data_IF_512509282999
#
_entry.id   IF_512509282999
#
_cell.length_a   1.000
_cell.length_b   1.000
_cell.length_c   1.000
_cell.angle_alpha   90.00
_cell.angle_beta   90.00
_cell.angle_gamma   90.00
#
_symmetry.space_group_name_H-M   'P 1'
#
loop_
_entity.id
_entity.type
_entity.pdbx_description
1 polymer ?
#
# COMPACT_ATOMS: atom_id res chain seq x y z
N UNK A 1 -17.99 42.17 34.06
CA UNK A 1 -17.42 40.76 33.26
C UNK A 1 -16.19 41.54 33.24
N UNK A 2 -14.88 41.44 34.10
CA UNK A 2 -13.77 40.80 33.19
C UNK A 2 -13.14 39.82 32.74
N UNK A 3 -12.79 40.48 31.56
CA UNK A 3 -12.37 39.01 30.45
C UNK A 3 -11.19 38.39 31.45
N UNK A 4 -10.92 36.86 31.86
CA UNK A 4 -10.01 36.45 32.66
C UNK A 4 -8.68 36.48 31.39
N UNK A 5 -8.03 37.55 31.16
CA UNK A 5 -7.16 37.41 30.35
C UNK A 5 -6.12 35.92 30.88
N UNK A 6 -6.19 35.21 30.20
CA UNK A 6 -5.51 33.20 30.60
C UNK A 6 -4.17 34.00 30.17
N UNK A 7 -3.47 33.10 31.55
CA UNK A 7 -1.65 33.68 31.69
C UNK A 7 -1.01 32.50 29.74
N UNK A 8 -0.60 33.25 29.58
CA UNK A 8 0.12 33.09 28.42
C UNK A 8 0.56 31.95 28.15
N UNK A 9 0.98 31.01 26.93
CA UNK A 9 1.38 29.69 27.20
C UNK A 9 3.31 30.08 26.99
N UNK A 10 3.23 29.26 27.72
CA UNK A 10 4.97 28.91 27.81
C UNK A 10 5.32 28.95 26.43
N UNK A 11 6.75 28.99 25.96
CA UNK A 11 7.94 29.47 24.93
C UNK A 11 8.43 27.64 24.75
N UNK A 12 8.37 27.23 25.69
CA UNK A 12 8.24 25.51 25.47
C UNK A 12 7.04 24.88 24.91
N UNK A 13 5.89 24.97 25.61
CA UNK A 13 4.78 24.77 24.97
C UNK A 13 4.41 25.26 23.46
N UNK A 14 4.85 26.58 23.06
CA UNK A 14 4.84 26.88 21.78
C UNK A 14 5.36 26.20 20.97
N UNK A 15 7.19 25.72 21.33
CA UNK A 15 7.90 25.19 20.32
C UNK A 15 7.65 24.20 20.16
N UNK A 16 7.30 22.94 21.06
CA UNK A 16 6.24 21.80 20.92
C UNK A 16 5.40 21.89 19.85
N UNK A 17 4.22 22.86 19.74
CA UNK A 17 3.34 23.40 19.06
C UNK A 17 3.55 23.47 17.37
N UNK A 18 4.87 24.10 17.46
CA UNK A 18 5.38 24.35 16.34
C UNK A 18 6.10 23.29 15.62
N UNK A 19 6.75 22.10 16.56
CA UNK A 19 7.60 21.23 16.06
C UNK A 19 6.11 19.88 15.62
N UNK A 20 5.12 20.34 16.39
CA UNK A 20 3.73 18.94 15.79
C UNK A 20 3.68 19.67 14.83
N UNK A 21 2.97 20.87 14.35
CA UNK A 21 2.84 21.35 12.55
C UNK A 21 4.12 20.87 11.48
N UNK A 22 5.55 20.81 12.02
CA UNK A 22 6.59 20.40 11.17
C UNK A 22 6.04 18.54 11.08
N UNK A 23 6.07 18.13 11.64
CA UNK A 23 5.84 16.35 11.47
C UNK A 23 4.32 16.44 10.96
N UNK A 24 3.45 17.46 11.16
CA UNK A 24 2.33 16.75 9.97
C UNK A 24 2.37 17.11 8.80
N UNK A 25 3.41 18.37 8.49
CA UNK A 25 3.61 18.32 6.98
C UNK A 25 4.57 17.19 6.74
N UNK A 26 5.34 16.76 7.45
CA UNK A 26 6.76 15.94 7.18
C UNK A 26 5.77 14.44 6.63
N UNK A 27 4.26 14.32 7.28
CA UNK A 27 3.53 12.69 6.59
C UNK A 27 3.21 13.13 5.12
N UNK A 28 2.98 14.22 4.51
CA UNK A 28 2.44 14.48 3.13
C UNK A 28 3.76 13.90 2.38
N UNK A 29 4.68 14.58 2.83
CA UNK A 29 5.95 15.03 2.05
C UNK A 29 6.61 13.95 1.68
N UNK A 30 7.12 13.04 2.89
CA UNK A 30 7.40 11.87 3.19
C UNK A 30 7.02 10.89 1.86
N UNK A 31 5.53 10.86 1.53
CA UNK A 31 4.92 9.65 0.67
C UNK A 31 5.33 10.22 -0.68
N UNK A 32 4.87 11.25 -0.68
CA UNK A 32 4.68 12.43 -1.89
C UNK A 32 5.94 12.58 -2.66
N UNK A 33 6.92 12.69 -1.81
CA UNK A 33 8.23 12.67 -2.46
C UNK A 33 8.86 11.56 -3.54
N UNK A 34 8.51 10.99 -2.30
CA UNK A 34 8.82 9.07 -2.86
C UNK A 34 8.02 9.12 -4.41
N UNK A 35 6.88 9.11 -4.67
CA UNK A 35 5.82 9.29 -5.36
C UNK A 35 6.51 10.39 -6.78
N UNK A 36 7.05 11.51 -6.60
CA UNK A 36 7.42 12.28 -7.61
C UNK A 36 9.11 11.92 -8.11
N UNK A 37 9.46 10.89 -7.53
CA UNK A 37 10.57 10.52 -7.65
C UNK A 37 11.94 11.59 -7.34
N UNK A 38 11.59 12.03 -6.46
CA UNK A 38 12.11 13.22 -5.53
C UNK A 38 13.45 12.68 -4.84
N UNK A 39 12.92 11.47 -4.29
CA UNK A 39 13.86 10.71 -3.47
C UNK A 39 13.30 9.33 -3.51
N UNK A 40 14.46 7.95 -3.11
CA UNK A 40 14.17 6.91 -3.04
C UNK A 40 13.06 6.32 -1.50
N UNK A 41 12.17 5.47 -2.30
CA UNK A 41 10.85 5.62 -1.12
C UNK A 41 11.21 4.71 0.74
N UNK A 42 13.03 4.66 0.50
CA UNK A 42 13.65 4.06 2.05
C UNK A 42 13.27 5.29 2.54
N UNK A 43 13.99 6.48 1.47
CA UNK A 43 14.12 8.12 2.38
C UNK A 43 12.86 7.91 2.98
N UNK A 44 11.99 8.27 1.80
CA UNK A 44 10.42 8.37 2.37
C UNK A 44 9.65 7.79 3.43
N UNK A 45 10.49 6.66 4.18
CA UNK A 45 10.06 5.60 4.87
C UNK A 45 10.60 5.70 6.16
N UNK A 46 11.54 6.59 5.99
CA UNK A 46 12.72 7.47 7.08
C UNK A 46 11.68 8.64 7.70
N UNK A 47 11.36 9.33 6.86
CA UNK A 47 10.51 10.42 6.79
C UNK A 47 9.58 10.08 7.50
N UNK A 48 8.77 9.45 7.21
CA UNK A 48 7.60 8.89 7.91
C UNK A 48 7.41 8.18 9.38
N UNK A 49 8.79 7.74 9.47
CA UNK A 49 9.08 7.09 10.81
C UNK A 49 9.88 8.18 11.60
N UNK A 50 10.04 9.49 11.11
CA UNK A 50 10.61 10.11 11.97
C UNK A 50 9.36 11.03 12.50
N UNK A 51 8.86 11.41 11.62
CA UNK A 51 7.16 12.14 11.74
C UNK A 51 6.64 11.34 12.57
N UNK A 52 6.34 9.77 12.86
CA UNK A 52 5.39 8.89 13.41
C UNK A 52 6.41 9.18 15.13
N UNK A 53 7.71 8.90 15.31
CA UNK A 53 8.43 8.85 16.69
C UNK A 53 8.20 9.69 17.11
N UNK A 54 8.83 11.20 16.24
CA UNK A 54 8.43 12.66 17.04
C UNK A 54 7.07 12.61 17.61
N UNK A 55 6.02 12.11 16.57
CA UNK A 55 4.72 12.39 17.09
C UNK A 55 4.28 11.64 18.57
N UNK A 56 4.54 10.42 18.82
CA UNK A 56 4.58 9.83 19.78
C UNK A 56 5.70 10.44 20.90
N UNK A 57 6.80 10.84 20.59
CA UNK A 57 7.60 11.64 22.12
C UNK A 57 5.99 12.75 22.52
N UNK A 58 5.64 13.97 21.62
CA UNK A 58 5.30 15.21 21.63
C UNK A 58 4.14 14.57 22.80
N UNK A 59 3.14 13.30 22.34
CA UNK A 59 2.18 12.93 23.16
C UNK A 59 2.95 12.39 24.68
N UNK A 60 3.47 11.66 24.57
CA UNK A 60 4.60 11.63 26.43
C UNK A 60 5.31 12.71 26.53
N UNK A 61 5.47 13.92 26.42
CA UNK A 61 6.23 15.01 26.69
C UNK A 61 5.19 15.68 27.19
N UNK A 62 3.94 16.02 26.32
CA UNK A 62 2.60 16.32 26.68
C UNK A 62 1.89 16.08 27.93
N UNK A 63 2.22 14.71 28.32
CA UNK A 63 1.02 13.88 28.83
C UNK A 63 1.85 13.91 30.38
N UNK A 64 3.27 14.09 30.47
CA UNK A 64 4.56 14.04 31.57
C UNK A 64 4.06 15.78 32.25
N UNK A 65 3.97 16.85 30.73
CA UNK A 65 3.87 18.36 31.20
C UNK A 65 2.08 18.45 32.07
N UNK A 66 1.36 17.94 31.43
CA UNK A 66 -0.05 17.82 31.82
C UNK A 66 -0.38 17.70 33.47
N UNK A 67 0.76 16.42 33.62
CA UNK A 67 0.64 15.97 35.10
C UNK A 67 1.04 17.41 35.97
N UNK A 68 2.06 18.25 36.05
CA UNK A 68 2.87 19.41 36.38
C UNK A 68 1.82 20.12 36.42
N UNK A 69 0.07 20.08 36.36
CA UNK A 69 -0.52 21.35 36.30
C UNK A 69 -0.59 22.70 35.44
N UNK A 70 -0.04 23.01 34.30
CA UNK A 70 0.40 24.23 34.02
C UNK A 70 -0.61 25.27 33.68
N UNK A 71 -0.08 26.32 34.06
CA UNK A 71 -1.43 27.55 33.84
C UNK A 71 -1.90 27.53 32.22
N UNK A 72 -2.88 28.03 32.25
CA UNK A 72 -4.09 27.52 31.07
C UNK A 72 -3.81 27.60 30.52
N UNK A 73 -3.12 28.69 29.86
CA UNK A 73 -2.68 29.04 28.38
C UNK A 73 -1.20 28.18 27.82
N UNK A 74 -0.69 27.61 28.82
CA UNK A 74 0.18 26.15 28.58
C UNK A 74 -0.59 24.84 28.41
N UNK A 75 -1.33 25.11 28.75
CA UNK A 75 -2.14 23.66 28.82
C UNK A 75 -3.34 24.02 27.29
N UNK A 76 -3.77 24.65 26.80
CA UNK A 76 -4.30 24.92 25.39
C UNK A 76 -2.87 24.79 24.44
N UNK A 77 -2.04 25.50 24.31
CA UNK A 77 -0.75 25.25 23.79
C UNK A 77 -0.51 23.35 23.42
N UNK A 78 -0.55 22.33 24.97
CA UNK A 78 -0.02 21.16 24.62
C UNK A 78 -1.28 20.63 24.16
N UNK A 79 -2.55 20.73 24.31
CA UNK A 79 -3.42 20.09 23.94
C UNK A 79 -3.66 20.15 22.43
N UNK A 80 -3.28 21.40 21.83
CA UNK A 80 -3.30 21.72 20.17
C UNK A 80 -2.29 20.82 19.43
N UNK A 81 -0.92 21.14 20.28
CA UNK A 81 -0.02 20.39 19.43
C UNK A 81 -0.18 18.51 19.58
N UNK A 82 -0.80 18.38 21.22
CA UNK A 82 -1.23 17.15 21.12
C UNK A 82 -2.20 16.58 19.58
N UNK A 83 -3.03 16.92 19.45
CA UNK A 83 -4.53 17.06 18.16
C UNK A 83 -3.33 17.20 16.84
N UNK A 84 -2.48 17.91 16.55
CA UNK A 84 -1.79 18.56 15.40
C UNK A 84 -0.69 16.78 14.96
N UNK A 85 -0.28 16.69 16.39
CA UNK A 85 0.33 15.42 16.14
C UNK A 85 0.07 14.03 16.32
N UNK A 86 -1.47 13.64 16.29
CA UNK A 86 -1.98 12.19 16.41
C UNK A 86 -2.18 11.76 14.84
N UNK A 87 -2.23 12.53 14.20
CA UNK A 87 -2.73 11.95 12.31
C UNK A 87 -1.76 11.14 12.03
N UNK A 88 -0.18 11.29 12.26
CA UNK A 88 0.90 9.90 12.15
C UNK A 88 1.13 8.71 12.60
N UNK A 89 0.31 9.01 14.15
CA UNK A 89 0.00 8.17 14.73
C UNK A 89 -1.40 7.41 14.40
N UNK A 90 -2.33 8.07 13.47
CA UNK A 90 -3.64 7.31 13.52
C UNK A 90 -3.42 6.74 12.29
N UNK A 91 -2.68 7.36 11.04
CA UNK A 91 -2.20 6.42 9.89
C UNK A 91 -2.17 5.26 10.39
N UNK A 92 -0.63 5.29 11.07
CA UNK A 92 0.00 3.68 11.43
C UNK A 92 -0.87 2.96 12.07
N UNK A 93 -1.65 3.12 13.12
CA UNK A 93 -2.84 2.39 13.60
C UNK A 93 -3.28 1.84 12.72
N UNK A 94 -4.67 2.71 12.00
CA UNK A 94 -5.23 1.73 11.01
C UNK A 94 -4.37 1.08 9.99
N UNK A 95 -3.37 1.38 9.48
CA UNK A 95 -2.42 0.90 8.45
C UNK A 95 -1.90 -0.63 8.90
N UNK A 96 -1.56 -0.46 10.79
CA UNK A 96 -1.62 -2.07 11.47
C UNK A 96 -2.77 -2.69 11.50
N UNK A 97 -4.01 -2.28 12.12
CA UNK A 97 -5.23 -2.53 12.17
C UNK A 97 -5.35 -3.89 11.16
N UNK A 98 -4.58 -3.14 9.62
CA UNK A 98 -4.89 -3.92 8.71
C UNK A 98 -4.18 -4.62 8.56
N UNK A 99 -2.70 -5.09 9.38
CA UNK A 99 -1.91 -6.41 9.29
C UNK A 99 -2.09 -7.34 9.87
N UNK A 100 -2.71 -9.01 9.75
CA UNK A 100 -2.69 -9.68 10.29
C UNK A 100 -1.64 -9.98 10.71
N UNK A 101 -1.44 -10.62 12.21
CA UNK A 101 -0.37 -11.41 12.97
C UNK A 101 0.73 -12.27 12.24
N UNK A 102 0.52 -12.67 11.49
CA UNK A 102 1.72 -13.98 10.14
C UNK A 102 1.55 -13.26 8.63
N UNK A 103 1.57 -12.11 8.37
CA UNK A 103 1.82 -11.69 7.02
C UNK A 103 3.00 -12.19 6.66
N UNK A 104 3.21 -13.15 5.74
CA UNK A 104 4.31 -13.81 4.74
C UNK A 104 5.26 -12.63 4.00
N UNK A 105 6.77 -12.36 4.71
CA UNK A 105 7.56 -11.92 3.77
C UNK A 105 7.97 -12.60 2.61
N UNK A 106 6.60 -12.86 1.62
CA UNK A 106 6.23 -12.44 0.23
C UNK A 106 5.51 -11.36 -0.86
N UNK A 107 6.44 -11.46 -1.75
CA UNK A 107 5.64 -9.96 -2.87
C UNK A 107 5.51 -10.49 -4.15
N UNK A 108 5.24 -12.31 -4.04
CA UNK A 108 5.03 -12.73 -5.77
C UNK A 108 4.03 -13.43 -5.75
N UNK A 109 2.96 -13.26 -5.91
CA UNK A 109 1.43 -14.44 -5.82
C UNK A 109 1.21 -14.79 -7.48
N UNK A 110 0.71 -16.05 -7.33
CA UNK A 110 0.31 -16.63 -8.83
C UNK A 110 -1.11 -17.01 -8.38
N UNK A 111 -1.96 -17.06 -9.24
CA UNK A 111 -3.30 -18.03 -9.33
C UNK A 111 -2.88 -19.53 -9.42
N UNK A 112 -2.07 -19.96 -10.44
CA UNK A 112 -1.42 -20.94 -10.94
C UNK A 112 0.01 -21.18 -10.03
N UNK A 113 0.29 -22.21 -9.29
CA UNK A 113 1.35 -22.07 -8.57
C UNK A 113 2.18 -23.66 -9.12
N UNK A 114 1.61 -23.82 -10.32
CA UNK A 114 2.67 -25.11 -10.88
C UNK A 114 3.22 -24.45 -12.30
N UNK A 115 2.53 -23.75 -12.85
CA UNK A 115 2.83 -22.81 -14.05
C UNK A 115 2.81 -21.53 -13.89
N UNK A 116 3.52 -20.75 -12.91
CA UNK A 116 2.80 -19.55 -12.90
C UNK A 116 2.75 -18.74 -14.22
N UNK A 117 1.93 -17.66 -14.30
CA UNK A 117 2.10 -16.66 -15.59
C UNK A 117 3.49 -15.86 -15.95
N UNK A 118 3.62 -16.22 -16.74
CA UNK A 118 5.03 -15.72 -17.78
C UNK A 118 5.02 -14.30 -17.71
N UNK A 119 5.57 -12.89 -17.23
CA UNK A 119 6.33 -11.61 -17.77
C UNK A 119 6.92 -11.59 -19.24
N UNK A 120 6.48 -10.91 -19.43
CA UNK A 120 7.95 -10.63 -20.89
C UNK A 120 8.01 -9.10 -20.92
N UNK A 121 6.58 -8.40 -20.88
CA UNK A 121 7.11 -7.12 -21.49
C UNK A 121 7.92 -6.42 -19.91
N UNK A 122 7.02 -6.86 -18.56
CA UNK A 122 7.38 -6.32 -17.18
C UNK A 122 9.29 -6.56 -17.03
N UNK A 123 9.67 -7.18 -17.55
CA UNK A 123 11.17 -7.25 -17.70
C UNK A 123 11.79 -5.87 -18.49
N UNK A 124 11.57 -5.09 -18.91
CA UNK A 124 11.62 -3.78 -19.64
C UNK A 124 11.10 -2.49 -18.54
N UNK A 125 10.11 -2.83 -18.57
CA UNK A 125 9.49 -1.68 -17.88
C UNK A 125 9.99 -1.53 -16.30
N UNK A 126 10.20 -2.98 -15.68
CA UNK A 126 10.70 -2.71 -14.27
C UNK A 126 12.37 -2.01 -14.27
N UNK A 127 12.22 -1.19 -13.38
CA UNK A 127 13.79 -0.59 -13.15
C UNK A 127 15.18 -1.52 -12.63
N UNK A 128 16.74 -1.63 -12.51
CA UNK A 128 17.09 -3.01 -12.55
C UNK A 128 17.17 -3.25 -11.04
N UNK A 129 17.05 -2.33 -9.88
CA UNK A 129 16.82 -2.14 -8.70
C UNK A 129 15.20 -3.08 -8.51
N UNK A 130 14.55 -3.47 -9.22
CA UNK A 130 13.37 -4.27 -8.84
C UNK A 130 13.35 -5.19 -8.26
N UNK A 131 12.52 -5.94 -7.57
CA UNK A 131 12.72 -7.08 -7.03
C UNK A 131 12.57 -8.73 -7.54
N UNK A 132 12.89 -9.43 -7.72
CA UNK A 132 12.74 -10.75 -8.90
C UNK A 132 11.95 -11.17 -9.44
N UNK A 133 11.62 -11.46 -10.50
CA UNK A 133 10.42 -12.50 -11.09
C UNK A 133 10.33 -13.76 -11.16
N UNK A 134 11.26 -14.68 -10.24
CA UNK A 134 11.51 -15.76 -9.41
C UNK A 134 10.22 -16.07 -9.38
N UNK A 135 9.53 -17.52 -9.75
CA UNK A 135 8.48 -18.29 -9.13
C UNK A 135 9.15 -19.08 -7.92
N UNK A 136 9.89 -19.39 -6.92
CA UNK A 136 10.71 -20.95 -5.93
C UNK A 136 9.49 -21.32 -5.78
N UNK A 137 9.97 -22.33 -5.44
CA UNK A 137 9.24 -23.72 -5.03
C UNK A 137 8.67 -23.32 -3.20
N UNK A 138 9.78 -22.45 -2.38
CA UNK A 138 9.51 -21.51 -1.56
C UNK A 138 8.86 -21.06 -1.02
N UNK A 139 8.68 -20.05 -1.83
CA UNK A 139 7.53 -18.57 -2.54
C UNK A 139 5.95 -19.55 -2.71
N UNK A 140 5.88 -20.79 -3.49
CA UNK A 140 4.68 -21.44 -3.63
C UNK A 140 4.14 -21.79 -2.64
N UNK A 141 5.00 -22.20 -1.81
CA UNK A 141 4.63 -22.96 -0.34
C UNK A 141 4.19 -21.65 0.91
N UNK A 142 5.32 -20.64 0.66
CA UNK A 142 4.78 -19.44 2.19
C UNK A 142 3.66 -19.26 1.24
N UNK A 143 3.01 -18.83 0.18
CA UNK A 143 2.44 -18.58 -0.09
C UNK A 143 0.67 -19.33 -0.23
N UNK A 144 0.60 -20.96 -0.18
CA UNK A 144 -0.51 -21.64 -0.07
C UNK A 144 -0.97 -21.88 1.43
N UNK A 145 0.62 -21.40 2.62
CA UNK A 145 0.13 -21.27 3.64
C UNK A 145 -0.63 -20.42 4.09
N UNK A 146 -0.08 -18.89 3.43
CA UNK A 146 -1.01 -18.09 4.09
C UNK A 146 -2.14 -17.16 3.25
N UNK A 147 -2.15 -17.75 1.93
CA UNK A 147 -3.35 -17.45 0.75
C UNK A 147 -4.01 -18.59 -0.06
N UNK A 148 -4.53 -19.37 0.86
CA UNK A 148 -4.40 -21.10 0.52
C UNK A 148 -6.03 -20.74 -0.78
N UNK A 149 -6.53 -19.73 -0.71
CA UNK A 149 -7.98 -19.05 -1.46
C UNK A 149 -7.64 -18.84 -2.59
N UNK A 150 -6.13 -18.04 -3.04
CA UNK A 150 -6.10 -17.46 -4.20
C UNK A 150 -5.93 -18.69 -5.44
N UNK A 151 -6.77 -18.85 -6.41
CA UNK A 151 -6.87 -19.73 -7.13
C UNK A 151 -7.32 -19.09 -8.94
N UNK A 152 -6.96 -20.04 -9.66
CA UNK A 152 -7.39 -19.44 -11.04
C UNK A 152 -8.59 -19.23 -11.07
N UNK A 153 -9.25 -18.10 -11.87
CA UNK A 153 -10.17 -17.89 -12.29
C UNK A 153 -11.36 -18.69 -13.45
N UNK A 154 -11.95 -19.65 -12.78
CA UNK A 154 -12.99 -20.43 -14.10
C UNK A 154 -14.14 -19.18 -14.80
N UNK A 155 -14.11 -19.35 -16.04
CA UNK A 155 -14.62 -18.58 -16.57
C UNK A 155 -15.86 -19.21 -17.87
N UNK A 156 -16.95 -19.31 -18.09
CA UNK A 156 -18.00 -19.60 -18.97
C UNK A 156 -18.06 -19.11 -20.80
N UNK A 157 -17.14 -17.76 -20.25
CA UNK A 157 -16.59 -17.09 -21.71
C UNK A 157 -15.98 -17.58 -22.41
N UNK A 158 -15.59 -17.40 -23.85
CA UNK A 158 -14.96 -17.55 -24.66
C UNK A 158 -13.57 -16.94 -24.52
N UNK A 159 -12.10 -17.57 -24.77
CA UNK A 159 -11.16 -16.52 -24.54
C UNK A 159 -10.89 -15.31 -24.73
N UNK A 160 -11.62 -15.29 -25.93
CA UNK A 160 -12.06 -13.56 -26.27
C UNK A 160 -12.84 -12.59 -25.62
N UNK A 161 -13.74 -13.35 -25.41
CA UNK A 161 -14.52 -12.64 -24.58
C UNK A 161 -14.23 -11.87 -22.77
N UNK A 162 -13.48 -13.33 -22.99
CA UNK A 162 -12.93 -13.47 -21.09
C UNK A 162 -11.50 -12.19 -21.34
N UNK A 163 -11.17 -12.25 -22.27
CA UNK A 163 -9.77 -11.18 -22.58
C UNK A 163 -9.99 -9.92 -22.30
N UNK A 164 -11.26 -9.43 -23.31
CA UNK A 164 -11.53 -8.14 -23.94
C UNK A 164 -12.28 -7.10 -22.19
N UNK A 165 -12.67 -8.93 -21.57
CA UNK A 165 -13.66 -8.54 -20.22
C UNK A 165 -12.61 -8.22 -18.58
N UNK A 166 -11.09 -9.03 -19.21
CA UNK A 166 -9.87 -8.56 -18.07
C UNK A 166 -9.17 -7.64 -18.10
N UNK A 167 -9.42 -6.55 -19.62
CA UNK A 167 -8.73 -5.62 -20.25
C UNK A 167 -9.06 -4.63 -19.63
N UNK A 168 -10.48 -4.66 -19.53
CA UNK A 168 -11.88 -3.77 -19.09
C UNK A 168 -11.95 -3.38 -17.87
N UNK A 169 -11.89 -4.77 -17.18
CA UNK A 169 -11.63 -4.85 -15.40
C UNK A 169 -10.41 -4.07 -14.91
N UNK A 170 -9.31 -4.57 -15.61
CA UNK A 170 -7.97 -3.49 -15.48
C UNK A 170 -7.96 -2.47 -15.48
N UNK A 171 -8.65 -1.96 -15.98
CA UNK A 171 -8.42 -0.68 -17.07
C UNK A 171 -9.59 0.12 -15.66
N UNK A 172 -10.79 -0.37 -15.27
CA UNK A 172 -12.00 0.08 -14.32
C UNK A 172 -11.12 0.16 -13.08
N UNK A 173 -10.29 -1.08 -12.56
CA UNK A 173 -9.29 -0.58 -11.43
C UNK A 173 -8.09 0.28 -11.01
N UNK A 174 -7.90 1.25 -12.60
CA UNK A 174 -7.03 2.10 -12.38
C UNK A 174 -5.52 1.49 -13.15
N UNK A 175 -5.53 0.11 -13.30
CA UNK A 175 -4.29 -0.17 -13.54
C UNK A 175 -3.69 0.57 -14.82
N UNK A 176 -2.12 0.69 -15.07
CA UNK A 176 -1.77 1.32 -16.49
C UNK A 176 -1.63 -0.03 -17.32
N UNK A 177 -2.30 -0.39 -17.99
CA UNK A 177 -2.06 -1.39 -19.11
C UNK A 177 -0.89 -1.22 -20.41
N UNK A 178 0.30 -2.29 -19.95
CA UNK A 178 1.66 -1.98 -20.71
C UNK A 178 1.74 -3.02 -22.06
N UNK A 179 1.22 -4.29 -22.15
CA UNK A 179 1.32 -5.09 -23.09
C UNK A 179 -0.29 -5.84 -23.10
N UNK A 180 -0.45 -6.22 -24.19
CA UNK A 180 -2.22 -6.60 -25.12
C UNK A 180 -2.07 -7.50 -26.05
N UNK A 181 -0.99 -8.74 -25.83
CA UNK A 181 -0.91 -9.97 -26.66
C UNK A 181 -2.77 -10.68 -26.64
N UNK A 182 -2.81 -10.28 -27.26
CA UNK A 182 -4.22 -11.56 -27.65
C UNK A 182 -3.78 -12.62 -28.29
N UNK A 183 -3.19 -12.30 -29.24
CA UNK A 183 -2.71 -13.84 -29.51
C UNK A 183 -2.34 -14.70 -28.80
N UNK A 184 -1.83 -14.33 -27.56
CA UNK A 184 -1.30 -15.33 -26.51
C UNK A 184 -2.37 -14.99 -25.12
N UNK A 185 -3.37 -14.25 -25.42
CA UNK A 185 -3.77 -14.46 -23.94
C UNK A 185 -3.40 -13.82 -22.95
N UNK A 186 -2.32 -12.77 -23.54
CA UNK A 186 -2.14 -12.50 -22.13
C UNK A 186 -2.10 -10.60 -22.32
N UNK A 187 -2.48 -10.69 -21.48
CA UNK A 187 -2.37 -9.19 -20.47
C UNK A 187 -1.46 -8.50 -19.42
N UNK A 188 -0.53 -7.53 -19.63
CA UNK A 188 0.34 -6.89 -18.71
C UNK A 188 0.24 -5.86 -18.41
N UNK A 189 0.18 -5.36 -17.02
CA UNK A 189 -0.04 -3.94 -16.24
C UNK A 189 0.80 -3.66 -15.56
N UNK A 190 0.87 -2.27 -14.67
CA UNK A 190 0.83 -2.01 -13.45
C UNK A 190 -0.24 -1.31 -12.39
N UNK A 191 -0.03 -1.83 -11.31
CA UNK A 191 -0.67 -0.65 -10.44
C UNK A 191 0.31 -0.10 -9.49
N UNK A 192 -0.05 1.08 -9.26
CA UNK A 192 0.53 1.49 -8.58
C UNK A 192 0.10 2.59 -7.56
N UNK A 193 0.23 2.57 -6.36
CA UNK A 193 -0.08 3.01 -4.69
C UNK A 193 0.16 4.56 -4.49
N UNK A 194 -1.35 5.25 -3.96
CA UNK A 194 -1.60 6.58 -4.49
C UNK A 194 -0.38 6.81 -3.72
N UNK A 195 0.01 6.88 -2.23
CA UNK A 195 0.76 7.46 -1.75
C UNK A 195 2.50 7.67 -2.03
N UNK A 196 3.11 6.67 -1.95
CA UNK A 196 4.20 5.94 -1.78
C UNK A 196 4.61 6.15 -3.41
N UNK A 197 3.78 5.55 -4.58
CA UNK A 197 4.14 4.98 -5.64
C UNK A 197 4.45 4.54 -5.91
N UNK A 198 4.69 3.12 -4.94
CA UNK A 198 5.21 1.58 -5.36
C UNK A 198 4.23 1.26 -6.42
N UNK A 199 5.00 0.57 -6.96
CA UNK A 199 4.14 -0.48 -8.17
C UNK A 199 4.25 -1.86 -8.30
N UNK A 200 3.16 -2.11 -8.57
CA UNK A 200 3.32 -3.63 -8.83
C UNK A 200 2.70 -4.05 -9.86
N UNK A 201 4.09 -5.07 -10.68
CA UNK A 201 3.87 -5.71 -11.62
C UNK A 201 2.44 -6.08 -12.04
N UNK A 202 1.57 -6.89 -13.13
CA UNK A 202 0.62 -7.74 -13.07
C UNK A 202 0.43 -8.12 -14.84
N UNK A 203 0.62 -9.84 -14.78
CA UNK A 203 -0.04 -10.27 -15.58
C UNK A 203 -1.03 -10.97 -15.46
N UNK A 204 -1.51 -10.74 -16.72
CA UNK A 204 -2.96 -12.13 -16.99
C UNK A 204 -3.36 -12.90 -17.67
N UNK A 205 -2.85 -14.23 -17.57
CA UNK A 205 -2.93 -15.03 -18.70
C UNK A 205 -4.63 -16.15 -19.25
N UNK A 206 -4.85 -15.65 -19.85
CA UNK A 206 -6.34 -16.67 -20.58
C UNK A 206 -5.89 -17.30 -21.37
N UNK A 207 -6.38 -18.75 -21.08
CA UNK A 207 -6.64 -19.83 -21.68
C UNK A 207 -7.66 -20.38 -21.94
N UNK A 208 -7.57 -21.04 -22.97
CA UNK A 208 -9.20 -22.13 -23.46
C UNK A 208 -9.22 -23.00 -22.26
N UNK A 209 -10.89 -23.68 -21.93
CA UNK A 209 -11.11 -24.59 -21.41
C UNK A 209 -12.32 -25.23 -21.98
N UNK A 210 -12.78 -26.61 -21.83
CA UNK A 210 -14.33 -27.38 -22.47
C UNK A 210 -15.29 -26.63 -22.19
N UNK A 211 -15.22 -25.78 -20.75
CA UNK A 211 -16.37 -24.79 -20.51
C UNK A 211 -16.46 -23.21 -21.01
N UNK A 212 -15.50 -22.90 -21.20
CA UNK A 212 -14.84 -21.45 -21.62
C UNK A 212 -13.64 -20.84 -21.40
N UNK A 213 -12.91 -20.81 -20.70
CA UNK A 213 -11.60 -19.83 -20.08
C UNK A 213 -11.16 -20.30 -18.86
N UNK A 214 -10.28 -20.06 -18.54
CA UNK A 214 -9.50 -19.88 -17.09
C UNK A 214 -8.51 -18.63 -17.34
N UNK A 215 -8.72 -18.01 -16.38
CA UNK A 215 -7.76 -16.66 -16.30
C UNK A 215 -6.91 -16.87 -15.02
N UNK A 216 -5.74 -17.11 -15.43
CA UNK A 216 -4.74 -17.24 -14.61
C UNK A 216 -4.25 -15.55 -14.34
N UNK A 217 -3.36 -15.10 -12.89
CA UNK A 217 -2.81 -13.78 -12.74
C UNK A 217 -1.91 -13.98 -11.54
N UNK A 218 -0.78 -12.95 -11.79
CA UNK A 218 0.76 -13.39 -11.25
C UNK A 218 0.65 -11.82 -11.01
N UNK A 219 1.55 -11.35 -9.83
CA UNK A 219 1.29 -10.10 -9.10
C UNK A 219 2.57 -9.75 -8.36
N UNK A 220 3.19 -9.18 -8.65
CA UNK A 220 4.62 -8.76 -8.10
C UNK A 220 5.46 -7.27 -7.75
N UNK A 221 5.54 -7.54 -6.61
CA UNK A 221 5.77 -6.30 -6.09
C UNK A 221 7.34 -5.68 -6.63
N UNK A 222 7.57 -4.03 -6.99
CA UNK A 222 8.41 -4.03 -7.33
C UNK A 222 9.87 -3.91 -6.30
N UNK A 223 9.11 -3.52 -5.25
CA UNK A 223 10.25 -3.08 -4.00
C UNK A 223 9.79 -4.07 -3.00
N UNK A 224 10.43 -4.16 -1.70
CA UNK A 224 10.12 -4.82 -0.79
C UNK A 224 10.19 -6.43 -0.09
N UNK A 225 10.74 -6.60 0.91
CA UNK A 225 10.71 -8.23 0.79
C UNK A 225 9.37 -8.90 1.09
N UNK A 226 8.51 -8.04 1.84
CA UNK A 226 7.03 -8.94 1.87
C UNK A 226 6.42 -7.45 1.19
N UNK A 227 4.74 -7.52 0.62
CA UNK A 227 3.75 -6.99 -0.23
C UNK A 227 2.83 -6.24 0.99
N UNK A 228 2.82 -7.41 2.04
CA UNK A 228 2.15 -7.07 3.32
C UNK A 228 0.67 -7.73 3.42
N UNK A 229 0.52 -8.49 1.89
CA UNK A 229 -0.84 -9.38 1.34
C UNK A 229 -1.35 -8.21 -0.25
N UNK A 230 -0.50 -7.51 -0.49
CA UNK A 230 -1.40 -6.37 -1.63
C UNK A 230 -1.29 -6.93 -2.65
N UNK A 231 -0.64 -8.00 -3.13
CA UNK A 231 -0.62 -8.97 -4.37
C UNK A 231 -1.72 -10.11 -3.89
N UNK A 232 -1.78 -10.22 -3.09
CA UNK A 232 -2.78 -11.14 -2.89
C UNK A 232 -4.53 -10.73 -3.24
N UNK A 233 -4.71 -9.79 -2.11
CA UNK A 233 -5.49 -8.42 -1.99
C UNK A 233 -6.09 -7.91 -3.64
N UNK A 234 -4.97 -8.02 -4.74
CA UNK A 234 -5.23 -7.22 -5.50
C UNK A 234 -5.79 -8.10 -6.61
N UNK A 235 -5.12 -9.71 -6.61
CA UNK A 235 -6.13 -10.74 -7.28
C UNK A 235 -7.44 -10.66 -6.89
N UNK A 236 -7.91 -10.93 -5.83
CA UNK A 236 -8.88 -11.30 -5.27
C UNK A 236 -9.97 -10.17 -5.87
N UNK A 237 -9.31 -8.66 -5.36
CA UNK A 237 -10.23 -7.71 -5.81
C UNK A 237 -10.76 -7.67 -7.65
N UNK A 238 -9.53 -7.95 -8.28
CA UNK A 238 -9.69 -8.42 -9.67
C UNK A 238 -10.81 -9.43 -10.30
N UNK A 239 -10.80 -10.29 -9.62
CA UNK A 239 -11.64 -11.74 -9.53
C UNK A 239 -12.67 -11.38 -9.58
N UNK A 240 -13.43 -10.32 -8.10
CA UNK A 240 -14.26 -9.71 -8.11
C UNK A 240 -15.16 -9.24 -8.86
N UNK A 241 -14.49 -8.47 -9.14
CA UNK A 241 -14.62 -7.74 -10.00
C UNK A 241 -15.01 -8.11 -11.51
N UNK A 242 -14.50 -9.07 -12.19
CA UNK A 242 -14.31 -9.99 -13.16
C UNK A 242 -15.94 -10.56 -13.19
N UNK A 243 -15.87 -11.34 -12.12
CA UNK A 243 -17.48 -11.90 -12.25
C UNK A 243 -18.77 -10.76 -11.78
N UNK A 244 -17.94 -9.96 -11.68
CA UNK A 244 -19.56 -9.01 -11.29
C UNK A 244 -20.18 -9.00 -9.82
N UNK A 245 -19.30 -9.16 -8.78
CA UNK A 245 -19.57 -9.45 -7.38
C UNK A 245 -19.13 -7.87 -7.20
N UNK A 246 -20.17 -7.41 -6.48
CA UNK A 246 -20.06 -6.04 -5.66
C UNK A 246 -18.64 -6.17 -4.54
N UNK A 247 -17.20 -5.96 -4.95
CA UNK A 247 -16.38 -5.82 -3.50
C UNK A 247 -17.06 -5.14 -2.43
#
# INVERSE_FOLDING_TARGET
MTAETTAPASKGAQRIRTIAIVLLVLLPVSALGSRLGIWPYSIGLLLLSVSLLGSLIIQIINAIWLFRKPAAGTKSALRYASLIALPPLVLVANFMQGMGEDRPLIHNISTDLENPPQFVEAIQQRGNDSNPLEYSAEVATLQQQSFPEINSLQSDLSPEQAFAKALTTAEAMGWSVYDQNKLQGRIEAVDTTFWFGFKDDVVIRIKASDQGSIIDMRSVSRVGKGDMGANAKRIMAFQAMFKGEKG
#
